data_IF_536295754058
#
_entry.id   IF_536295754058
#
_cell.length_a   1.000
_cell.length_b   1.000
_cell.length_c   1.000
_cell.angle_alpha   90.00
_cell.angle_beta   90.00
_cell.angle_gamma   90.00
#
_symmetry.space_group_name_H-M   'P 1'
#
loop_
_entity.id
_entity.type
_entity.pdbx_description
1 polymer ?
#
# COMPACT_ATOMS: atom_id res chain seq x y z
N UNK A 1 -21.70 23.48 4.95
CA UNK A 1 -21.78 22.42 5.93
C UNK A 1 -20.75 21.81 6.63
N UNK A 2 -19.79 22.16 7.44
CA UNK A 2 -18.98 21.08 7.94
C UNK A 2 -19.29 20.04 8.65
N UNK A 3 -19.50 18.73 8.07
CA UNK A 3 -19.57 17.59 8.04
C UNK A 3 -18.92 17.23 9.65
N UNK A 4 -19.70 16.68 10.30
CA UNK A 4 -18.32 16.44 11.76
C UNK A 4 -18.06 15.19 11.48
N UNK A 5 -16.74 15.12 11.27
CA UNK A 5 -15.54 13.77 11.11
C UNK A 5 -15.93 12.87 12.30
N UNK A 6 -16.48 13.24 13.38
CA UNK A 6 -17.13 12.06 14.42
C UNK A 6 -18.30 11.03 14.00
N UNK A 7 -19.08 11.87 13.40
CA UNK A 7 -20.25 11.14 12.60
C UNK A 7 -19.55 10.72 11.34
N UNK A 8 -18.75 10.85 10.79
CA UNK A 8 -17.73 9.79 9.85
C UNK A 8 -16.83 8.53 10.06
N UNK A 9 -16.80 8.73 11.29
CA UNK A 9 -15.92 7.82 12.18
C UNK A 9 -16.99 6.49 12.32
N UNK A 10 -17.97 7.14 12.59
CA UNK A 10 -19.30 6.20 13.14
C UNK A 10 -20.05 5.45 12.06
N UNK A 11 -19.85 6.31 10.58
CA UNK A 11 -20.04 5.55 9.26
C UNK A 11 -19.16 4.79 9.03
N UNK A 12 -17.94 4.98 9.53
CA UNK A 12 -17.13 3.72 8.80
C UNK A 12 -17.30 2.42 9.77
N UNK A 13 -17.73 2.53 10.84
CA UNK A 13 -18.35 1.38 11.61
C UNK A 13 -19.19 0.60 11.21
N UNK A 14 -20.31 1.15 11.20
CA UNK A 14 -21.86 1.06 9.94
C UNK A 14 -21.98 1.03 8.54
N UNK A 15 -20.76 0.86 8.07
CA UNK A 15 -21.15 1.34 6.54
C UNK A 15 -22.19 0.00 5.93
N UNK A 16 -22.25 -1.38 6.37
CA UNK A 16 -22.87 -2.05 5.66
C UNK A 16 -24.13 -1.42 6.01
N UNK A 17 -24.58 -0.52 6.43
CA UNK A 17 -25.63 -0.15 6.70
C UNK A 17 -26.08 1.16 5.77
N UNK A 18 -24.95 1.77 5.35
CA UNK A 18 -25.12 3.12 3.99
C UNK A 18 -25.56 2.27 2.72
N UNK A 19 -26.66 2.02 2.91
CA UNK A 19 -27.50 1.89 1.12
C UNK A 19 -27.56 2.90 -0.10
N UNK A 20 -27.19 4.27 0.49
CA UNK A 20 -27.39 5.39 -0.10
C UNK A 20 -26.23 6.06 -1.01
N UNK A 21 -26.52 5.73 -2.19
CA UNK A 21 -25.39 6.30 -3.18
C UNK A 21 -24.88 7.39 -3.03
N UNK A 22 -26.12 9.02 -2.41
CA UNK A 22 -25.49 10.10 -2.59
C UNK A 22 -24.13 10.40 -1.26
N UNK A 23 -24.68 9.44 -0.46
CA UNK A 23 -23.89 9.34 0.93
C UNK A 23 -22.17 8.56 0.06
N UNK A 24 -21.89 7.90 -0.55
CA UNK A 24 -20.87 7.44 -1.11
C UNK A 24 -20.15 8.63 -1.59
N UNK A 25 -21.01 9.29 -2.66
CA UNK A 25 -20.45 10.37 -3.56
C UNK A 25 -19.58 11.32 -2.39
N UNK A 26 -20.52 11.58 -1.30
CA UNK A 26 -19.99 12.61 -0.92
C UNK A 26 -18.74 12.23 0.21
N UNK A 27 -19.08 10.75 0.68
CA UNK A 27 -17.36 10.50 1.36
C UNK A 27 -16.26 10.48 0.47
N UNK A 28 -16.61 10.08 -0.85
CA UNK A 28 -15.41 9.71 -2.12
C UNK A 28 -15.16 11.66 -2.27
N UNK A 29 -15.99 12.40 -2.60
CA UNK A 29 -15.85 14.21 -2.49
C UNK A 29 -14.73 14.15 -1.27
N UNK A 30 -15.26 14.02 -0.44
CA UNK A 30 -14.63 14.37 1.18
C UNK A 30 -13.00 13.71 0.81
N UNK A 31 -12.72 13.11 0.52
CA UNK A 31 -11.45 12.17 0.68
C UNK A 31 -10.67 12.69 -0.13
N UNK A 32 -10.83 12.97 -1.49
CA UNK A 32 -10.45 14.02 -2.22
C UNK A 32 -9.99 15.50 -1.67
N UNK A 33 -10.84 16.03 -0.95
CA UNK A 33 -10.99 17.57 -0.27
C UNK A 33 -10.14 17.33 1.30
N UNK A 34 -9.80 16.10 1.58
CA UNK A 34 -9.21 15.99 2.83
C UNK A 34 -7.66 16.92 3.27
N UNK A 35 -7.80 17.08 4.25
CA UNK A 35 -6.18 17.53 4.80
C UNK A 35 -4.91 15.90 4.74
N UNK A 36 -5.54 14.96 4.20
CA UNK A 36 -4.53 14.27 4.40
C UNK A 36 -3.88 13.75 2.91
N UNK A 37 -4.63 14.83 1.91
CA UNK A 37 -4.02 15.04 0.69
C UNK A 37 -3.58 16.52 0.32
N UNK A 38 -2.53 16.39 0.25
CA UNK A 38 -1.98 18.13 1.04
C UNK A 38 -2.41 19.49 0.60
N UNK A 39 -3.58 19.38 -0.23
CA UNK A 39 -4.15 20.83 -0.66
C UNK A 39 -5.59 20.78 -1.49
N UNK A 40 -6.66 20.31 -1.14
CA UNK A 40 -7.69 20.18 -0.90
C UNK A 40 -8.42 20.27 -2.50
N UNK A 41 -7.87 19.69 -3.51
CA UNK A 41 -7.74 19.81 -4.61
C UNK A 41 -9.35 18.55 -5.06
N UNK A 42 -9.70 19.37 -6.28
CA UNK A 42 -11.13 18.17 -6.87
C UNK A 42 -10.38 17.07 -7.00
N UNK A 43 -10.99 15.97 -7.18
CA UNK A 43 -10.09 14.30 -7.75
C UNK A 43 -9.57 14.73 -8.59
N UNK A 44 -10.33 14.71 -9.87
CA UNK A 44 -8.79 15.30 -11.19
C UNK A 44 -7.93 15.61 -10.77
N UNK A 45 -7.82 16.98 -10.25
CA UNK A 45 -6.37 17.98 -10.22
C UNK A 45 -5.77 17.35 -9.64
N UNK A 46 -5.89 16.32 -8.22
CA UNK A 46 -5.25 15.61 -7.67
C UNK A 46 -4.44 14.86 -8.16
N UNK A 47 -5.18 13.58 -8.96
CA UNK A 47 -4.56 12.66 -10.03
C UNK A 47 -3.59 13.72 -10.84
N UNK A 48 -3.52 14.39 -11.63
CA UNK A 48 -3.05 15.14 -12.63
C UNK A 48 -1.46 15.99 -11.82
N UNK A 49 -1.78 16.38 -10.65
CA UNK A 49 -0.51 16.84 -9.94
C UNK A 49 0.01 15.55 -9.36
N UNK A 50 -0.35 14.74 -8.65
CA UNK A 50 0.50 13.09 -8.48
C UNK A 50 0.92 12.45 -9.49
N UNK A 51 0.40 12.72 -10.77
CA UNK A 51 0.68 12.02 -12.06
C UNK A 51 2.14 12.89 -12.33
N UNK A 52 2.20 14.17 -12.12
CA UNK A 52 3.17 15.02 -12.19
C UNK A 52 4.23 14.75 -11.77
N UNK A 53 3.97 14.68 -10.49
CA UNK A 53 5.17 14.80 -9.19
C UNK A 53 5.81 13.04 -9.38
N UNK A 54 4.95 11.75 -9.76
CA UNK A 54 5.66 10.75 -10.23
C UNK A 54 6.78 10.91 -11.07
N UNK A 55 6.25 11.69 -12.11
CA UNK A 55 7.36 12.09 -13.08
C UNK A 55 8.33 12.58 -12.71
N UNK A 56 8.29 13.65 -12.26
CA UNK A 56 9.18 14.68 -11.83
C UNK A 56 10.18 14.59 -10.80
N UNK A 57 10.27 13.38 -10.18
CA UNK A 57 10.51 12.40 -8.93
C UNK A 57 10.99 11.40 -9.12
N UNK A 58 10.61 10.80 -10.49
CA UNK A 58 11.11 9.53 -11.13
C UNK A 58 10.94 8.31 -9.60
N UNK A 59 9.54 8.54 -9.84
CA UNK A 59 9.60 7.79 -8.13
C UNK A 59 8.93 6.00 -8.90
N UNK A 60 8.87 5.38 -9.89
CA UNK A 60 9.09 4.50 -10.17
C UNK A 60 10.39 3.54 -10.27
N UNK A 61 11.31 4.55 -10.31
CA UNK A 61 13.05 3.74 -10.32
C UNK A 61 13.84 3.65 -8.83
N UNK A 62 12.59 4.87 -8.12
CA UNK A 62 13.51 4.81 -6.44
C UNK A 62 12.98 3.71 -5.21
N UNK A 63 14.22 3.18 -4.86
CA UNK A 63 14.81 2.01 -4.07
C UNK A 63 14.52 2.60 -3.19
N UNK A 64 13.93 1.51 -1.48
CA UNK A 64 13.97 1.91 -0.68
C UNK A 64 15.50 1.18 0.27
N UNK A 65 16.26 2.30 0.29
CA UNK A 65 17.68 1.92 0.92
C UNK A 65 17.68 1.34 1.97
N UNK A 66 16.78 1.52 3.32
CA UNK A 66 16.38 0.88 4.35
C UNK A 66 15.50 -0.35 4.90
N UNK A 67 14.76 -1.14 3.91
CA UNK A 67 14.01 -1.96 3.98
C UNK A 67 14.31 -2.96 5.11
N UNK A 68 15.30 -3.36 5.26
CA UNK A 68 15.41 -4.64 6.37
C UNK A 68 15.77 -3.88 7.81
N UNK A 69 16.11 -2.76 7.94
CA UNK A 69 16.59 -2.49 9.32
C UNK A 69 15.93 -1.34 9.78
N UNK A 70 15.06 -0.50 8.71
CA UNK A 70 14.81 1.29 9.45
C UNK A 70 15.59 2.01 9.32
N UNK A 71 14.83 3.08 9.87
CA UNK A 71 16.15 4.11 10.29
C UNK A 71 16.98 3.98 11.71
N UNK A 72 16.32 3.73 12.59
CA UNK A 72 16.64 3.20 13.83
C UNK A 72 18.32 2.07 13.76
N UNK A 73 18.04 1.13 13.06
CA UNK A 73 18.48 0.26 12.23
C UNK A 73 19.78 0.76 11.87
N UNK A 74 20.04 1.55 11.23
CA UNK A 74 20.90 2.69 10.69
C UNK A 74 21.45 3.26 11.64
N UNK A 75 21.27 3.74 12.20
CA UNK A 75 22.00 5.06 13.17
C UNK A 75 22.57 3.78 14.30
N UNK A 76 22.01 2.94 14.66
CA UNK A 76 22.69 1.87 15.71
C UNK A 76 23.91 1.35 14.43
N UNK A 77 23.86 1.22 13.53
CA UNK A 77 24.80 0.46 12.80
C UNK A 77 26.21 1.41 12.95
N UNK A 78 25.79 2.67 12.26
CA UNK A 78 26.44 3.74 12.88
C UNK A 78 27.55 3.92 13.96
N UNK A 79 26.19 4.08 15.08
CA UNK A 79 27.30 3.87 16.49
C UNK A 79 27.90 2.78 16.96
N UNK A 80 28.10 1.69 16.40
CA UNK A 80 28.73 0.91 16.20
C UNK A 80 30.19 0.33 15.66
N UNK A 81 30.50 2.16 14.79
CA UNK A 81 31.78 1.85 13.77
C UNK A 81 32.71 2.41 15.12
N UNK A 82 33.88 2.13 15.18
CA UNK A 82 34.92 2.05 15.77
C UNK A 82 36.16 2.92 15.62
N UNK A 83 36.23 3.17 14.19
CA UNK A 83 37.11 3.07 13.70
C UNK A 83 36.69 4.63 12.74
N UNK A 84 35.80 5.46 12.95
CA UNK A 84 35.14 6.67 12.96
C UNK A 84 35.27 7.58 13.92
N UNK A 85 35.40 8.63 14.42
CA UNK A 85 35.35 10.11 14.76
C UNK A 85 34.11 10.36 14.95
N UNK A 86 33.50 10.72 16.37
CA UNK A 86 32.02 11.48 16.41
C UNK A 86 31.33 12.09 15.44
N UNK A 87 32.39 13.52 15.08
CA UNK A 87 32.35 14.41 14.04
C UNK A 87 31.84 13.01 12.31
N UNK A 88 32.24 12.12 12.04
CA UNK A 88 32.54 11.29 10.75
C UNK A 88 30.96 10.61 11.22
N UNK A 89 30.69 10.22 12.40
CA UNK A 89 29.28 9.48 12.29
C UNK A 89 27.95 10.53 12.35
N UNK A 90 28.24 11.76 12.87
CA UNK A 90 27.13 12.75 12.86
C UNK A 90 26.99 13.11 11.19
N UNK A 91 28.17 13.33 10.32
CA UNK A 91 28.15 13.81 9.01
C UNK A 91 27.11 12.71 7.89
N UNK A 92 27.85 11.01 9.00
CA UNK A 92 27.03 9.79 8.02
C UNK A 92 25.60 10.10 8.31
N UNK A 93 25.23 10.12 9.41
CA UNK A 93 24.11 9.77 10.37
C UNK A 93 23.24 11.37 9.70
N UNK A 94 23.47 12.16 9.75
CA UNK A 94 22.88 13.48 8.51
C UNK A 94 22.83 13.22 7.35
N UNK A 95 23.81 13.06 6.53
CA UNK A 95 23.12 12.60 4.82
C UNK A 95 22.01 11.46 4.90
N UNK A 96 22.22 9.92 5.87
CA UNK A 96 21.10 9.36 6.02
C UNK A 96 19.74 9.92 6.55
N UNK A 97 19.97 10.90 7.31
CA UNK A 97 18.48 11.64 7.57
C UNK A 97 17.78 11.97 6.42
N UNK A 98 18.38 12.94 5.62
CA UNK A 98 17.84 13.37 4.84
C UNK A 98 17.47 12.74 3.36
N UNK A 99 18.42 11.63 2.97
CA UNK A 99 17.36 10.73 2.50
C UNK A 99 16.81 9.57 2.71
N UNK A 100 16.80 9.62 4.16
CA UNK A 100 15.51 8.90 4.66
C UNK A 100 14.30 9.56 4.53
N UNK A 101 14.32 10.88 5.06
CA UNK A 101 13.43 11.92 4.97
C UNK A 101 12.56 11.70 3.31
N UNK A 102 13.52 11.63 2.50
CA UNK A 102 13.37 11.68 0.89
C UNK A 102 12.48 10.80 0.84
N UNK A 103 13.00 9.77 1.11
CA UNK A 103 12.42 8.63 0.59
C UNK A 103 10.91 8.21 1.30
N UNK A 104 10.56 8.82 2.45
CA UNK A 104 9.87 8.97 3.07
C UNK A 104 8.82 9.54 2.54
N UNK A 105 8.76 10.99 2.13
CA UNK A 105 8.04 11.75 1.52
C UNK A 105 7.40 10.99 -0.07
N UNK A 106 8.48 10.42 -0.91
CA UNK A 106 8.41 9.56 -2.20
C UNK A 106 7.16 8.36 -2.17
N UNK A 107 7.53 7.72 -0.90
CA UNK A 107 6.80 6.53 -0.73
C UNK A 107 5.38 6.85 -0.49
N UNK A 108 5.21 8.01 0.32
CA UNK A 108 4.17 8.64 0.62
C UNK A 108 3.10 9.05 -0.33
N UNK A 109 3.95 9.99 -1.08
CA UNK A 109 3.25 9.73 -2.43
C UNK A 109 2.65 9.17 -3.70
N UNK A 110 3.99 8.20 -3.86
CA UNK A 110 3.66 7.11 -4.34
C UNK A 110 2.38 6.08 -4.22
N UNK A 111 1.58 5.89 -2.42
CA UNK A 111 0.68 5.59 -1.90
C UNK A 111 -0.45 6.40 -1.97
N UNK A 112 -0.50 7.66 -2.09
CA UNK A 112 -1.55 8.92 -2.17
C UNK A 112 -1.82 8.54 -3.50
N UNK A 113 -0.73 8.37 -4.65
CA UNK A 113 -1.02 8.28 -6.31
C UNK A 113 -1.91 7.01 -6.51
N UNK A 114 -1.60 5.96 -5.80
CA UNK A 114 -2.55 4.73 -6.23
C UNK A 114 -4.09 4.78 -5.48
N UNK A 115 -3.44 5.09 -3.94
CA UNK A 115 -4.78 4.88 -3.59
C UNK A 115 -6.07 5.81 -4.06
N UNK A 116 -5.54 7.29 -4.90
CA UNK A 116 -6.10 8.15 -5.57
C UNK A 116 -6.75 7.90 -6.74
N UNK A 117 -5.88 6.72 -7.42
CA UNK A 117 -6.51 6.22 -8.70
C UNK A 117 -7.21 5.53 -8.50
N UNK A 118 -7.38 4.40 -7.36
CA UNK A 118 -8.38 3.26 -7.23
C UNK A 118 -9.35 4.14 -6.67
N UNK A 119 -9.88 5.13 -5.87
CA UNK A 119 -11.10 5.91 -5.66
C UNK A 119 -11.62 6.67 -6.87
N UNK A 120 -10.78 6.99 -8.07
CA UNK A 120 -11.21 7.92 -9.01
C UNK A 120 -12.02 6.75 -9.56
N UNK A 121 -11.64 5.98 -10.10
CA UNK A 121 -11.35 5.20 -10.78
C UNK A 121 -12.71 4.16 -10.69
N UNK A 122 -13.24 3.75 -9.14
CA UNK A 122 -13.92 2.85 -9.21
C UNK A 122 -15.08 3.20 -7.70
N UNK A 123 -16.52 3.51 -8.61
CA UNK A 123 -17.07 4.39 -7.31
C UNK A 123 -18.21 3.37 -6.69
N UNK A 124 -17.60 2.10 -6.75
CA UNK A 124 -17.71 1.31 -5.63
C UNK A 124 -16.78 0.85 -4.24
N UNK A 125 -15.23 1.79 -4.53
CA UNK A 125 -14.80 1.88 -3.52
C UNK A 125 -14.51 2.81 -2.69
N UNK A 126 -14.71 2.91 -1.19
CA UNK A 126 -15.27 3.92 -0.49
C UNK A 126 -13.55 3.99 0.02
N UNK A 127 -12.94 4.97 0.23
CA UNK A 127 -11.63 5.48 0.92
C UNK A 127 -12.55 5.56 2.73
N UNK A 128 -11.20 5.23 3.55
CA UNK A 128 -11.34 5.57 4.80
C UNK A 128 -10.22 6.93 5.13
N UNK A 129 -11.06 7.48 5.61
CA UNK A 129 -10.14 9.17 6.02
C UNK A 129 -9.16 9.29 7.30
N UNK A 130 -9.10 7.91 7.91
CA UNK A 130 -8.06 7.93 9.20
C UNK A 130 -7.40 6.57 8.47
N UNK A 131 -5.32 6.74 8.62
CA UNK A 131 -5.14 5.39 9.02
C UNK A 131 -5.15 4.20 10.29
N UNK A 132 -6.65 3.54 9.90
CA UNK A 132 -6.89 2.88 10.88
C UNK A 132 -5.84 1.51 10.72
N UNK A 133 -5.36 0.94 11.66
CA UNK A 133 -4.65 -0.23 11.68
C UNK A 133 -5.55 -1.61 10.91
N UNK A 134 -4.91 -1.96 9.35
CA UNK A 134 -5.62 -2.91 8.54
C UNK A 134 -6.61 -2.37 7.41
N UNK A 135 -7.20 -0.92 7.29
CA UNK A 135 -8.33 -1.09 6.61
C UNK A 135 -8.03 0.14 6.50
N UNK A 136 -7.99 0.32 4.56
CA UNK A 136 -7.91 1.56 3.81
C UNK A 136 -8.99 1.76 2.49
N UNK A 137 -9.82 0.77 2.51
CA UNK A 137 -11.08 0.87 1.30
C UNK A 137 -12.09 -0.16 2.29
N UNK A 138 -13.58 0.75 1.95
CA UNK A 138 -14.60 -0.58 1.72
C UNK A 138 -14.33 -0.55 0.13
N UNK A 139 -14.49 -2.06 0.06
CA UNK A 139 -14.62 -2.46 -1.79
C UNK A 139 -16.01 -3.37 -1.66
N UNK A 140 -17.35 -2.65 -2.25
CA UNK A 140 -18.43 -3.34 -1.79
C UNK A 140 -18.95 -3.52 -0.50
N UNK A 141 -18.65 -2.85 0.21
CA UNK A 141 -18.86 -2.54 1.94
C UNK A 141 -17.99 -3.92 2.69
N UNK A 142 -17.25 -4.33 1.50
CA UNK A 142 -16.28 -4.96 2.78
C UNK A 142 -14.90 -4.41 3.14
N UNK A 143 -14.28 -4.27 4.13
CA UNK A 143 -12.75 -3.71 4.70
C UNK A 143 -11.72 -4.26 4.02
N UNK A 144 -10.79 -3.89 3.72
CA UNK A 144 -9.61 -3.90 2.88
C UNK A 144 -8.52 -3.15 3.43
N UNK A 145 -7.55 -3.91 3.61
CA UNK A 145 -6.30 -3.37 3.70
C UNK A 145 -5.49 -3.61 2.50
N UNK A 146 -4.53 -2.03 2.13
CA UNK A 146 -4.06 -2.15 1.17
C UNK A 146 -2.17 -2.18 1.67
N UNK A 147 -2.06 -3.25 0.63
CA UNK A 147 -0.66 -3.76 0.74
C UNK A 147 0.04 -3.82 -0.63
N UNK A 148 1.50 -3.12 -0.68
CA UNK A 148 2.47 -2.54 -1.64
C UNK A 148 3.18 -3.26 -1.48
N UNK A 149 3.69 -4.29 -2.43
CA UNK A 149 4.67 -5.43 -2.18
C UNK A 149 5.19 -5.19 -3.83
N UNK A 150 6.84 -4.59 -3.66
CA UNK A 150 8.12 -4.28 -4.80
C UNK A 150 7.87 -5.87 -5.69
N UNK A 151 7.74 -7.12 -5.48
CA UNK A 151 7.67 -8.22 -5.65
C UNK A 151 6.66 -8.71 -5.78
N UNK A 152 6.73 -9.92 -6.32
CA UNK A 152 5.70 -11.62 -5.95
C UNK A 152 6.49 -12.22 -4.71
N UNK A 153 7.47 -12.27 -4.45
CA UNK A 153 8.31 -12.51 -3.15
C UNK A 153 9.44 -13.55 -3.40
N UNK A 154 10.21 -14.00 -2.66
CA UNK A 154 11.67 -14.49 -3.23
C UNK A 154 10.82 -16.21 -3.13
N UNK A 155 10.10 -16.66 -2.63
CA UNK A 155 9.74 -17.74 -2.26
C UNK A 155 8.72 -18.17 -3.69
N UNK A 156 7.89 -17.18 -4.11
CA UNK A 156 7.02 -17.05 -5.48
C UNK A 156 8.53 -17.41 -6.92
N UNK A 157 9.16 -16.83 -6.94
CA UNK A 157 10.24 -16.53 -7.61
C UNK A 157 10.73 -17.88 -7.64
N UNK A 158 11.18 -18.82 -6.56
CA UNK A 158 11.97 -19.69 -6.55
C UNK A 158 11.05 -21.14 -6.64
N UNK A 159 9.78 -21.04 -6.50
CA UNK A 159 8.88 -22.39 -7.07
C UNK A 159 8.46 -21.86 -8.52
N UNK A 160 8.28 -20.76 -9.53
CA UNK A 160 8.31 -20.24 -10.93
C UNK A 160 9.24 -20.46 -11.72
N UNK A 161 10.02 -20.32 -11.06
CA UNK A 161 11.69 -19.84 -12.10
C UNK A 161 11.57 -19.19 -12.82
N UNK A 162 11.91 -19.25 -13.52
CA UNK A 162 12.09 -18.08 -14.93
C UNK A 162 10.27 -17.78 -15.47
N UNK A 163 9.81 -18.63 -14.92
CA UNK A 163 8.23 -18.35 -15.43
C UNK A 163 7.79 -18.10 -14.29
N UNK A 164 7.61 -17.43 -13.68
CA UNK A 164 7.20 -16.35 -12.42
C UNK A 164 6.45 -15.15 -12.74
N UNK A 165 6.83 -14.37 -13.42
CA UNK A 165 6.20 -13.32 -14.49
C UNK A 165 4.35 -13.67 -14.99
N UNK A 166 4.90 -15.10 -16.03
CA UNK A 166 3.46 -15.32 -16.13
C UNK A 166 2.65 -15.79 -15.37
N UNK A 167 3.19 -16.79 -14.57
CA UNK A 167 2.21 -16.86 -13.49
C UNK A 167 1.72 -16.28 -12.56
N UNK A 168 2.28 -14.79 -12.16
CA UNK A 168 1.98 -13.86 -11.43
C UNK A 168 0.51 -13.20 -12.37
N UNK A 169 1.32 -12.67 -13.64
CA UNK A 169 -0.08 -12.32 -14.44
C UNK A 169 -1.51 -12.93 -15.29
N UNK A 170 -1.50 -14.34 -14.42
CA UNK A 170 -2.88 -15.65 -15.26
C UNK A 170 -3.09 -15.85 -13.92
N UNK A 171 -2.57 -16.02 -12.63
CA UNK A 171 -2.66 -16.31 -11.29
C UNK A 171 -2.83 -15.58 -10.22
N UNK A 172 -3.08 -14.75 -10.52
CA UNK A 172 -2.81 -13.37 -9.06
C UNK A 172 -3.35 -14.07 -8.03
N UNK A 173 -4.14 -14.88 -7.86
CA UNK A 173 -4.32 -15.28 -6.58
C UNK A 173 -2.99 -16.40 -5.68
N UNK A 174 -2.54 -17.20 -6.74
CA UNK A 174 -1.59 -18.05 -5.95
C UNK A 174 -0.14 -17.20 -5.65
N UNK A 175 -0.16 -15.45 -5.70
CA UNK A 175 0.46 -14.05 -5.68
C UNK A 175 0.21 -13.68 -4.00
N UNK A 176 -1.47 -13.98 -3.58
CA UNK A 176 -1.82 -13.41 -2.94
C UNK A 176 -1.34 -14.47 -1.60
N UNK A 177 -1.90 -16.07 -2.14
CA UNK A 177 -1.37 -17.01 -1.29
C UNK A 177 0.16 -16.39 -0.79
N UNK A 178 0.97 -16.94 -1.46
CA UNK A 178 2.72 -16.11 -1.50
C UNK A 178 2.91 -15.55 -0.36
N UNK A 179 2.25 -14.55 -0.51
CA UNK A 179 2.37 -13.01 0.18
C UNK A 179 1.78 -13.14 1.60
N UNK A 180 0.84 -13.44 1.84
CA UNK A 180 0.24 -14.44 2.74
C UNK A 180 1.10 -15.44 4.05
N UNK A 181 1.62 -16.22 3.10
CA UNK A 181 2.04 -17.23 4.02
C UNK A 181 3.87 -16.59 4.01
N UNK A 182 4.12 -16.34 3.81
CA UNK A 182 5.84 -15.16 3.83
C UNK A 182 5.50 -14.20 4.40
N UNK A 183 4.50 -13.70 4.90
CA UNK A 183 4.06 -12.48 5.94
C UNK A 183 5.32 -12.72 7.51
N UNK A 184 6.11 -11.65 8.11
CA UNK A 184 6.54 -11.46 9.17
C UNK A 184 5.41 -11.97 10.29
N UNK A 185 6.02 -12.88 11.35
CA UNK A 185 5.10 -13.13 12.54
C UNK A 185 4.93 -11.63 13.37
N UNK A 186 5.46 -10.86 13.74
CA UNK A 186 5.12 -9.61 14.20
C UNK A 186 3.99 -8.96 13.51
N UNK A 187 3.89 -8.86 12.36
CA UNK A 187 2.99 -8.56 11.26
C UNK A 187 1.52 -8.97 10.95
N UNK A 188 1.78 -10.75 11.22
CA UNK A 188 0.76 -11.70 10.86
C UNK A 188 -0.59 -10.78 10.83
N UNK A 189 -1.31 -11.35 10.23
CA UNK A 189 -2.78 -10.86 9.78
C UNK A 189 -3.43 -11.89 8.92
N UNK A 190 -4.70 -12.22 9.24
CA UNK A 190 -5.53 -12.32 8.12
C UNK A 190 -6.69 -11.76 7.18
N UNK A 191 -6.92 -10.30 7.60
CA UNK A 191 -7.61 -9.66 6.73
C UNK A 191 -7.44 -9.49 5.24
N UNK A 192 -8.85 -9.40 4.78
CA UNK A 192 -9.25 -8.95 3.34
C UNK A 192 -7.81 -7.96 3.06
N UNK A 193 -7.01 -8.33 1.88
CA UNK A 193 -5.94 -7.05 1.22
C UNK A 193 -6.50 -6.56 -0.23
N UNK A 194 -6.40 -5.65 0.16
CA UNK A 194 -6.07 -5.39 -1.55
C UNK A 194 -4.03 -5.22 -2.10
N UNK A 195 -4.09 -6.04 -2.87
CA UNK A 195 -2.40 -6.10 -2.66
C UNK A 195 -2.18 -5.31 -4.19
N UNK A 196 -1.18 -3.98 -4.03
CA UNK A 196 -0.22 -3.48 -5.12
C UNK A 196 1.12 -4.65 -5.64
N UNK A 197 1.31 -5.20 -6.68
CA UNK A 197 2.45 -5.94 -6.98
C UNK A 197 2.90 -5.52 -7.70
N UNK A 198 4.66 -4.98 -7.64
CA UNK A 198 5.51 -4.53 -8.88
C UNK A 198 6.09 -5.52 -9.62
N UNK A 199 5.75 -5.89 -10.82
CA UNK A 199 6.44 -6.86 -11.86
C UNK A 199 8.08 -6.77 -11.93
N UNK A 200 8.15 -5.21 -12.01
CA UNK A 200 9.40 -3.76 -12.85
C UNK A 200 10.21 -2.97 -11.64
N UNK A 201 11.05 -3.13 -12.28
CA UNK A 201 11.55 -2.05 -11.47
C UNK A 201 11.71 -0.60 -11.58
N UNK A 202 10.80 -0.51 -12.76
CA UNK A 202 11.18 0.54 -13.52
C UNK A 202 9.15 0.57 -13.56
N UNK A 203 8.14 1.36 -13.23
CA UNK A 203 6.90 1.44 -13.13
C UNK A 203 6.53 2.82 -13.40
N UNK A 204 5.67 3.38 -14.49
CA UNK A 204 5.35 4.58 -14.90
C UNK A 204 4.30 4.79 -14.28
N UNK A 205 3.66 5.76 -14.56
CA UNK A 205 2.71 6.15 -13.86
C UNK A 205 1.24 5.99 -14.66
N UNK A 206 1.35 6.03 -16.26
CA UNK A 206 0.47 4.98 -16.84
C UNK A 206 0.35 3.60 -16.70
N UNK A 207 1.18 2.87 -16.60
CA UNK A 207 1.34 1.29 -16.11
C UNK A 207 -0.04 1.00 -15.08
N UNK A 208 0.61 2.20 -14.41
CA UNK A 208 -0.25 2.01 -12.78
C UNK A 208 -1.79 1.87 -12.67
N UNK A 209 -2.15 3.29 -13.78
CA UNK A 209 -3.34 3.32 -13.58
C UNK A 209 -3.91 2.64 -14.55
N UNK A 210 -3.38 1.86 -15.92
CA UNK A 210 -3.54 1.05 -16.69
C UNK A 210 -4.33 -0.32 -15.99
N UNK A 211 -3.50 -0.82 -15.12
CA UNK A 211 -3.71 -1.59 -13.93
C UNK A 211 -4.92 -2.01 -13.23
N UNK A 212 -4.85 0.08 -12.59
CA UNK A 212 -5.78 -0.39 -11.94
C UNK A 212 -7.56 0.02 -12.61
N UNK A 213 -7.49 0.54 -13.69
CA UNK A 213 -8.59 0.81 -14.38
C UNK A 213 -9.10 -0.79 -14.80
N UNK A 214 -8.45 -1.90 -15.93
CA UNK A 214 -8.18 -2.81 -15.95
C UNK A 214 -8.71 -4.18 -14.89
N UNK A 215 -8.56 -3.18 -13.60
CA UNK A 215 -8.84 -4.62 -12.42
C UNK A 215 -10.61 -4.36 -12.00
N UNK A 216 -11.11 -5.42 -12.22
CA UNK A 216 -12.10 -5.39 -11.77
C UNK A 216 -12.37 -5.93 -10.61
N UNK A 217 -13.21 -4.89 -9.47
CA UNK A 217 -13.55 -4.90 -8.43
C UNK A 217 -14.76 -5.12 -8.04
N UNK A 218 -15.57 -5.44 -8.30
CA UNK A 218 -16.49 -6.30 -8.07
C UNK A 218 -17.21 -7.27 -7.35
N UNK A 219 -15.89 -8.43 -7.78
CA UNK A 219 -15.93 -10.15 -6.77
C UNK A 219 -14.24 -9.98 -6.35
N UNK A 220 -13.98 -10.05 -4.92
CA UNK A 220 -12.89 -10.35 -4.17
C UNK A 220 -12.58 -12.04 -4.55
N UNK A 221 -11.16 -11.99 -4.75
CA UNK A 221 -10.78 -13.85 -4.81
C UNK A 221 -10.37 -14.73 -3.50
N UNK A 222 -11.57 -15.74 -3.64
CA UNK A 222 -11.00 -15.95 -1.89
C UNK A 222 -9.86 -16.60 -1.91
N UNK A 223 -9.07 -16.76 -1.33
CA UNK A 223 -7.81 -17.53 -0.78
C UNK A 223 -7.92 -17.96 -0.02
N UNK A 224 -7.31 -19.01 0.11
CA UNK A 224 -6.42 -20.61 1.24
C UNK A 224 -5.08 -20.40 1.82
N UNK A 225 -4.78 -20.48 2.32
CA UNK A 225 -3.38 -20.28 2.99
C UNK A 225 -2.96 -20.88 4.16
N UNK A 226 -1.89 -21.63 4.52
CA UNK A 226 -1.19 -22.13 5.38
C UNK A 226 -0.02 -21.04 6.11
N UNK A 227 -0.33 -20.54 7.39
CA UNK A 227 0.96 -19.90 8.15
C UNK A 227 1.58 -20.58 8.87
N UNK A 228 3.16 -20.81 8.62
CA UNK A 228 4.08 -20.98 10.03
C UNK A 228 4.32 -20.36 10.89
N UNK A 229 3.73 -20.23 12.13
CA UNK A 229 4.71 -19.63 12.97
C UNK A 229 6.12 -19.33 13.68
N UNK A 230 6.37 -18.63 14.08
CA UNK A 230 8.05 -18.74 14.60
C UNK A 230 8.43 -19.66 15.54
N UNK A 231 7.22 -20.19 15.90
CA UNK A 231 7.06 -21.92 17.42
C UNK A 231 7.04 -23.20 16.25
N UNK A 232 7.12 -23.06 14.95
CA UNK A 232 6.68 -23.96 14.04
C UNK A 232 5.05 -24.87 13.90
N UNK A 233 4.55 -23.99 14.52
CA UNK A 233 3.00 -23.68 14.64
C UNK A 233 2.46 -23.45 13.00
N UNK A 234 1.48 -24.52 12.33
CA UNK A 234 1.08 -24.02 10.86
C UNK A 234 -0.45 -24.15 11.87
N UNK A 235 -1.14 -23.05 10.81
CA UNK A 235 -2.28 -22.63 11.27
C UNK A 235 -2.96 -22.32 9.47
N UNK A 236 -3.90 -22.90 9.00
CA UNK A 236 -4.77 -22.63 7.85
C UNK A 236 -6.03 -21.82 8.34
N UNK A 237 -5.80 -20.46 7.26
CA UNK A 237 -6.53 -19.55 7.01
C UNK A 237 -7.07 -19.22 5.59
N UNK A 238 -8.37 -18.69 5.68
CA UNK A 238 -9.17 -18.18 4.76
C UNK A 238 -9.69 -16.56 4.66
N UNK A 239 -9.48 -16.36 3.23
CA UNK A 239 -9.34 -14.84 3.43
C UNK A 239 -9.99 -14.71 1.64
N UNK A 240 -9.79 -13.21 2.10
CA UNK A 240 -10.46 -12.55 0.27
C UNK A 240 -9.31 -11.37 0.02
N UNK A 241 -9.19 -11.60 -1.28
CA UNK A 241 -8.04 -10.55 -2.04
C UNK A 241 -8.18 -9.87 -3.04
N UNK A 242 -7.90 -9.03 -3.62
CA UNK A 242 -7.91 -8.56 -5.02
C UNK A 242 -6.16 -7.99 -5.25
N UNK A 243 -5.51 -8.38 -6.20
CA UNK A 243 -4.32 -8.53 -6.60
C UNK A 243 -4.17 -7.93 -8.03
#
# INVERSE_FOLDING_TARGET
DRIDEDKIKGFASDFKKIEDEISKDIIREMFFKSEKFLHGLESKSRIDFLTEDWHNNNLGEIEWPFAAMGFDGYIAKINRLTDLSEREKDEIAARGTVRFRRIKDINTCRNDYIESLIVYHNSNIIPTFRHNRGLDFYINGRPFDQKVSRSVGTSFIRTYGSKYRSVALSRPDLVAVSLYENQDEERFDQDPRLYIVYLDSDISSESIERSIVETSFEKPTEVYFNYTHSNGRVTEHRTYCYV
#
